data_IF_418601292835
#
_entry.id   IF_418601292835
#
_cell.length_a   1.000
_cell.length_b   1.000
_cell.length_c   1.000
_cell.angle_alpha   90.00
_cell.angle_beta   90.00
_cell.angle_gamma   90.00
#
_symmetry.space_group_name_H-M   'P 1'
#
loop_
_entity.id
_entity.type
_entity.pdbx_description
1 polymer ?
#
# COMPACT_ATOMS: atom_id res chain seq x y z
N UNK A 1 6.19 -2.27 -27.12
CA UNK A 1 5.96 -2.86 -26.20
C UNK A 1 5.62 -2.71 -24.31
N UNK A 2 4.08 -2.66 -24.55
CA UNK A 2 3.83 -2.43 -22.89
C UNK A 2 4.19 -3.37 -22.24
N UNK A 3 4.94 -3.03 -20.74
CA UNK A 3 5.73 -3.63 -20.14
C UNK A 3 4.16 -4.73 -19.28
N UNK A 4 4.67 -5.88 -18.94
CA UNK A 4 3.65 -6.61 -17.73
C UNK A 4 3.51 -5.66 -16.47
N UNK A 5 2.35 -5.62 -15.85
CA UNK A 5 2.23 -5.08 -14.74
C UNK A 5 2.60 -5.78 -13.55
N UNK A 6 3.55 -5.21 -12.74
CA UNK A 6 4.47 -6.28 -11.64
C UNK A 6 2.77 -6.69 -10.83
N UNK A 7 1.93 -5.67 -10.46
CA UNK A 7 0.52 -6.33 -10.15
C UNK A 7 -0.52 -5.91 -10.17
N UNK A 8 -1.63 -6.47 -10.59
CA UNK A 8 -2.78 -6.26 -11.32
C UNK A 8 -3.76 -7.12 -10.32
N UNK A 9 -4.97 -6.41 -10.30
CA UNK A 9 -5.94 -6.82 -9.33
C UNK A 9 -7.33 -6.66 -10.26
N UNK A 10 -7.51 -7.60 -10.25
CA UNK A 10 -8.95 -7.47 -11.35
C UNK A 10 -10.13 -8.19 -10.72
N UNK A 11 -11.37 -7.09 -10.01
CA UNK A 11 -12.52 -7.45 -9.57
C UNK A 11 -12.59 -8.20 -8.14
N UNK A 12 -11.15 -8.12 -7.43
CA UNK A 12 -10.97 -8.49 -6.14
C UNK A 12 -11.74 -8.17 -5.49
N UNK A 13 -12.89 -9.16 -4.67
CA UNK A 13 -13.50 -8.57 -3.64
C UNK A 13 -12.86 -9.84 -2.18
N UNK A 14 -13.01 -9.30 -1.22
CA UNK A 14 -12.72 -10.05 0.61
C UNK A 14 -13.85 -10.24 1.05
N UNK A 15 -14.37 -11.24 1.61
CA UNK A 15 -15.45 -11.75 2.82
C UNK A 15 -14.62 -12.10 3.84
N UNK A 16 -14.84 -11.93 5.14
CA UNK A 16 -14.33 -12.46 6.13
C UNK A 16 -15.56 -12.94 7.34
N UNK A 17 -16.04 -13.85 7.42
CA UNK A 17 -17.22 -14.00 8.17
C UNK A 17 -18.42 -13.45 7.37
N UNK A 18 -19.08 -12.65 7.87
CA UNK A 18 -20.30 -12.12 7.44
C UNK A 18 -19.71 -10.72 7.17
N UNK A 19 -18.75 -10.22 6.99
CA UNK A 19 -17.93 -8.77 6.40
C UNK A 19 -17.76 -8.75 5.35
N UNK A 20 -17.94 -7.99 4.12
CA UNK A 20 -17.17 -7.51 3.27
C UNK A 20 -15.95 -6.61 3.64
N UNK A 21 -14.86 -6.84 3.03
CA UNK A 21 -13.89 -6.39 3.78
C UNK A 21 -13.15 -5.27 2.90
N UNK A 22 -13.46 -5.88 1.60
CA UNK A 22 -12.65 -5.39 0.36
C UNK A 22 -13.72 -5.82 -1.15
N UNK A 23 -14.11 -4.93 -1.93
CA UNK A 23 -14.81 -4.99 -2.50
C UNK A 23 -14.88 -4.29 -3.71
N UNK A 24 -14.69 -5.48 -4.64
CA UNK A 24 -13.93 -5.41 -6.40
C UNK A 24 -13.31 -4.47 -6.90
N UNK A 25 -12.16 -4.41 -6.34
CA UNK A 25 -11.05 -3.63 -5.78
C UNK A 25 -10.55 -4.08 -7.40
N UNK A 26 -10.04 -2.82 -8.34
CA UNK A 26 -9.13 -2.77 -10.07
C UNK A 26 -8.07 -2.46 -9.47
N UNK A 27 -6.76 -2.88 -9.58
CA UNK A 27 -5.74 -1.71 -9.33
C UNK A 27 -4.57 -2.67 -10.16
N UNK A 28 -3.94 -1.56 -11.13
CA UNK A 28 -2.67 -1.94 -11.81
C UNK A 28 -1.54 -1.12 -11.81
N UNK A 29 -0.30 -1.98 -11.11
CA UNK A 29 1.07 -1.00 -11.10
C UNK A 29 1.76 -1.44 -11.82
N UNK A 30 2.25 -0.89 -12.22
CA UNK A 30 3.48 -0.67 -13.52
C UNK A 30 5.01 -1.16 -12.53
N UNK A 31 5.89 -2.22 -13.20
CA UNK A 31 7.38 -1.95 -12.58
C UNK A 31 7.99 -1.10 -12.14
N UNK A 32 8.40 -0.47 -10.93
CA UNK A 32 9.50 0.29 -10.68
C UNK A 32 8.01 2.03 -10.37
N UNK A 33 7.02 1.62 -10.35
CA UNK A 33 6.11 2.52 -9.92
C UNK A 33 5.89 2.75 -8.38
N UNK A 34 5.39 3.95 -7.62
CA UNK A 34 4.90 3.93 -6.16
C UNK A 34 3.70 4.57 -6.22
N UNK A 35 2.97 3.53 -5.21
CA UNK A 35 1.55 4.23 -5.47
C UNK A 35 1.05 4.08 -3.48
N UNK A 36 0.75 5.07 -3.37
CA UNK A 36 0.11 5.56 -1.57
C UNK A 36 -1.19 5.22 -1.56
N UNK A 37 -1.92 4.46 -1.08
CA UNK A 37 -3.49 4.09 -0.46
C UNK A 37 -3.43 4.94 0.85
N UNK A 38 -4.64 5.99 0.13
CA UNK A 38 -5.18 6.92 1.32
C UNK A 38 -6.57 6.33 1.94
N UNK A 39 -7.10 6.62 3.13
CA UNK A 39 -7.96 6.18 3.70
C UNK A 39 -7.99 6.09 5.24
N UNK A 40 -9.62 6.29 5.63
CA UNK A 40 -9.34 6.18 6.90
C UNK A 40 -9.19 4.57 8.28
N UNK A 41 -8.98 5.11 9.23
CA UNK A 41 -8.63 3.68 9.76
C UNK A 41 -10.00 2.24 9.58
N UNK A 42 -10.02 1.38 9.18
CA UNK A 42 -10.43 0.95 8.89
C UNK A 42 -11.28 0.20 7.41
N UNK A 43 -10.08 1.47 6.24
CA UNK A 43 -10.91 1.51 4.74
C UNK A 43 -10.43 0.19 4.24
N UNK A 44 -9.86 -0.45 4.45
CA UNK A 44 -9.24 -1.99 4.19
C UNK A 44 -7.73 -1.73 3.81
N UNK A 45 -7.16 -0.72 3.94
CA UNK A 45 -5.64 -0.67 3.48
C UNK A 45 -4.90 -1.60 3.77
N UNK A 46 -5.04 -2.51 5.31
CA UNK A 46 -4.36 -3.36 5.48
C UNK A 46 -4.41 -4.60 4.70
N UNK A 47 -6.09 -5.02 4.54
CA UNK A 47 -6.52 -5.67 3.96
C UNK A 47 -6.23 -6.26 2.39
N UNK A 48 -5.75 -4.85 2.06
CA UNK A 48 -5.16 -4.77 0.30
C UNK A 48 -3.79 -5.36 0.26
N UNK A 49 -2.91 -4.59 1.42
CA UNK A 49 -1.42 -5.16 1.52
C UNK A 49 -1.38 -6.53 1.55
N UNK A 50 -2.44 -6.98 2.77
CA UNK A 50 -2.56 -9.03 2.68
C UNK A 50 -2.38 -9.24 1.78
N UNK A 51 -3.61 -8.63 0.72
CA UNK A 51 -3.81 -9.48 -0.55
C UNK A 51 -3.00 -8.83 -1.65
N UNK A 52 -2.16 -8.55 -1.70
CA UNK A 52 -0.92 -8.28 -2.58
C UNK A 52 0.50 -8.99 -2.09
N UNK A 53 0.13 -9.12 -0.74
CA UNK A 53 1.44 -10.08 -0.48
C UNK A 53 1.16 -11.58 -0.28
N UNK A 54 -0.34 -12.05 -0.71
CA UNK A 54 -0.24 -13.45 -0.79
C UNK A 54 -0.97 -13.91 0.66
N UNK A 55 -0.93 -13.38 1.90
CA UNK A 55 -1.07 -13.37 3.01
C UNK A 55 -2.78 -13.57 3.35
N UNK A 56 -3.29 -13.03 2.34
CA UNK A 56 -4.77 -13.86 1.78
C UNK A 56 -5.28 -14.07 0.89
N UNK A 57 -6.18 -14.69 -0.05
CA UNK A 57 -6.80 -14.59 -0.87
C UNK A 57 -7.93 -13.76 -1.06
N UNK A 58 -8.29 -13.54 -2.39
CA UNK A 58 -9.59 -12.78 -2.90
C UNK A 58 -10.34 -13.93 -2.58
N UNK A 59 -11.78 -13.65 -2.35
CA UNK A 59 -13.13 -14.40 -2.49
C UNK A 59 -14.17 -14.38 -3.66
N UNK A 60 -13.71 -13.44 -4.61
CA UNK A 60 -14.08 -13.15 -5.74
C UNK A 60 -12.77 -12.26 -6.58
N UNK A 61 -12.81 -12.53 -7.62
CA UNK A 61 -11.74 -11.58 -8.79
C UNK A 61 -10.10 -12.77 -8.79
N UNK A 62 -9.33 -11.63 -8.82
CA UNK A 62 -8.22 -12.30 -8.75
C UNK A 62 -6.66 -11.23 -8.49
N UNK A 63 -5.70 -11.95 -8.24
CA UNK A 63 -4.48 -10.96 -8.48
C UNK A 63 -3.53 -11.47 -9.09
N UNK A 64 -2.76 -11.29 -9.35
CA UNK A 64 -1.70 -11.46 -10.47
C UNK A 64 -0.42 -10.08 -9.97
N UNK A 65 0.96 -11.18 -10.39
CA UNK A 65 2.13 -10.80 -9.97
C UNK A 65 3.10 -11.57 -11.15
N UNK A 66 3.20 -10.30 -11.59
CA UNK A 66 4.28 -10.70 -13.08
C UNK A 66 3.32 -11.53 -14.24
N UNK A 67 2.03 -11.11 -14.39
CA UNK A 67 1.26 -12.19 -14.84
C UNK A 67 0.74 -13.34 -14.49
N UNK A 68 1.50 -14.17 -13.19
CA UNK A 68 1.10 -14.75 -12.24
C UNK A 68 0.18 -14.90 -11.60
N UNK A 69 -0.84 -16.14 -10.94
CA UNK A 69 -2.26 -16.02 -10.39
C UNK A 69 -1.61 -16.47 -9.26
N UNK A 70 -2.06 -15.26 -8.21
CA UNK A 70 -1.82 -15.86 -6.68
C UNK A 70 -2.35 -16.44 -5.82
N UNK A 71 -2.28 -17.52 -5.59
CA UNK A 71 -3.25 -19.10 -4.65
C UNK A 71 -3.17 -19.79 -5.97
N UNK A 72 -2.79 -19.87 -7.29
CA UNK A 72 -2.83 -21.39 -8.19
C UNK A 72 -1.56 -20.91 -8.83
N UNK A 73 -0.65 -19.99 -9.25
CA UNK A 73 0.67 -20.42 -9.72
C UNK A 73 1.75 -19.86 -8.71
N UNK A 74 1.09 -18.96 -7.73
CA UNK A 74 2.25 -18.61 -6.78
C UNK A 74 1.24 -19.13 -5.51
N UNK A 75 1.91 -19.11 -4.57
CA UNK A 75 1.49 -18.80 -3.05
C UNK A 75 2.15 -17.98 -2.55
N UNK A 76 3.35 -17.12 -2.94
CA UNK A 76 3.27 -16.07 -2.70
C UNK A 76 4.34 -15.14 -3.77
N UNK A 77 4.13 -13.86 -3.62
CA UNK A 77 5.26 -12.86 -4.41
C UNK A 77 6.78 -13.67 -4.36
N UNK A 78 7.07 -13.95 -5.69
CA UNK A 78 9.04 -14.37 -5.30
C UNK A 78 9.76 -13.21 -4.63
N UNK A 79 9.65 -11.90 -5.05
CA UNK A 79 10.32 -11.11 -4.86
C UNK A 79 9.69 -10.02 -3.94
N UNK A 80 9.53 -10.11 -2.72
CA UNK A 80 8.43 -9.29 -1.78
C UNK A 80 9.08 -9.01 -0.55
N UNK A 81 9.05 -7.81 0.00
CA UNK A 81 9.29 -7.62 1.01
C UNK A 81 8.29 -6.31 1.79
N UNK A 82 7.86 -6.57 3.11
CA UNK A 82 6.54 -6.31 3.97
C UNK A 82 6.60 -5.71 5.13
N UNK A 83 6.31 -4.50 5.61
CA UNK A 83 5.70 -4.05 6.93
C UNK A 83 4.37 -3.85 6.34
N UNK A 84 3.79 -4.68 7.30
CA UNK A 84 2.22 -4.79 7.68
C UNK A 84 2.35 -4.53 9.31
N UNK A 85 1.42 -3.82 10.15
CA UNK A 85 1.30 -3.98 11.08
C UNK A 85 2.58 -3.63 12.05
N UNK A 86 2.86 -3.95 13.77
CA UNK A 86 3.76 -3.92 14.41
C UNK A 86 4.85 -4.94 13.75
N UNK A 87 5.80 -4.89 13.69
CA UNK A 87 6.96 -5.38 13.44
C UNK A 87 7.16 -6.21 14.99
N UNK A 88 7.37 -7.38 14.91
CA UNK A 88 7.75 -8.12 16.05
C UNK A 88 9.28 -9.09 15.74
N UNK A 89 10.33 -8.94 16.90
CA UNK A 89 11.51 -9.58 16.74
C UNK A 89 11.78 -10.03 18.17
N UNK A 90 12.48 -10.93 17.87
CA UNK A 90 13.31 -11.90 18.50
C UNK A 90 13.85 -11.16 19.79
N UNK A 91 13.33 -10.65 20.96
CA UNK A 91 13.91 -9.66 21.92
C UNK A 91 15.39 -10.07 22.54
N UNK A 92 15.54 -11.21 22.41
CA UNK A 92 17.04 -11.62 23.37
C UNK A 92 18.23 -10.99 22.28
N UNK A 93 17.96 -10.72 20.94
CA UNK A 93 18.58 -10.44 19.70
C UNK A 93 19.06 -9.34 19.34
N UNK A 94 19.86 -9.20 18.88
CA UNK A 94 20.61 -7.20 18.63
C UNK A 94 19.61 -7.11 16.76
N UNK A 95 19.75 -6.14 16.04
CA UNK A 95 18.89 -5.63 14.99
C UNK A 95 19.39 -6.57 14.03
N UNK A 96 20.95 -6.97 14.09
CA UNK A 96 21.23 -7.41 12.73
C UNK A 96 21.28 -9.03 13.04
N UNK A 97 21.09 -9.79 14.23
CA UNK A 97 20.92 -11.10 14.40
C UNK A 97 19.40 -11.26 14.57
N UNK A 98 18.43 -10.72 14.47
CA UNK A 98 17.33 -10.74 13.78
C UNK A 98 17.23 -10.84 11.95
N UNK A 99 17.57 -10.10 11.16
CA UNK A 99 17.77 -9.77 10.06
C UNK A 99 18.30 -11.03 9.67
N UNK A 100 19.59 -11.35 10.23
CA UNK A 100 20.76 -12.78 9.71
C UNK A 100 19.90 -14.12 10.05
N UNK A 101 18.56 -14.15 10.80
CA UNK A 101 17.63 -15.04 11.52
C UNK A 101 16.70 -15.07 10.02
N UNK A 102 16.21 -13.68 9.51
CA UNK A 102 15.47 -13.88 8.15
C UNK A 102 15.72 -14.29 6.91
N UNK A 103 17.23 -14.12 6.75
CA UNK A 103 18.10 -13.70 5.63
C UNK A 103 17.78 -15.52 5.67
N UNK A 104 18.18 -16.32 6.63
CA UNK A 104 18.49 -17.46 6.84
C UNK A 104 17.31 -18.47 5.71
N UNK A 105 16.31 -17.92 5.95
CA UNK A 105 15.13 -18.51 5.37
C UNK A 105 14.85 -18.76 4.23
N UNK A 106 15.53 -17.89 3.19
CA UNK A 106 15.79 -17.89 1.84
C UNK A 106 17.26 -17.37 1.70
N UNK A 107 17.68 -17.09 1.35
CA UNK A 107 19.40 -16.84 1.10
C UNK A 107 20.41 -16.11 2.21
N UNK A 108 21.02 -16.78 2.48
CA UNK A 108 21.82 -16.00 3.37
C UNK A 108 22.30 -14.64 3.14
N UNK A 109 22.85 -13.58 3.98
CA UNK A 109 23.41 -12.21 3.58
C UNK A 109 24.61 -11.96 4.09
N UNK A 110 25.72 -11.98 3.32
CA UNK A 110 26.49 -11.16 3.95
C UNK A 110 26.69 -10.16 5.25
N UNK A 111 26.72 -10.45 6.54
CA UNK A 111 26.90 -9.42 7.54
C UNK A 111 26.76 -7.78 7.54
N UNK A 112 28.06 -7.75 6.28
CA UNK A 112 28.42 -6.21 5.91
C UNK A 112 27.22 -5.71 5.19
N UNK A 113 26.83 -6.47 4.22
CA UNK A 113 24.82 -5.71 4.06
C UNK A 113 24.10 -5.61 4.55
N UNK A 114 23.61 -6.29 5.94
CA UNK A 114 22.95 -6.43 6.89
C UNK A 114 23.59 -4.98 7.82
N UNK A 115 24.52 -4.99 8.20
CA UNK A 115 24.82 -3.61 8.85
C UNK A 115 24.61 -2.53 7.85
N UNK A 116 25.40 -2.69 6.63
CA UNK A 116 24.91 -1.33 5.81
C UNK A 116 23.12 -1.09 5.85
N UNK A 117 22.76 -1.69 6.27
CA UNK A 117 20.82 -1.29 5.64
C UNK A 117 20.34 -1.06 7.34
N UNK A 118 21.58 -1.40 8.67
CA UNK A 118 21.11 -1.30 9.59
C UNK A 118 21.52 0.53 9.58
N UNK A 119 22.69 0.89 9.49
CA UNK A 119 23.15 2.27 9.41
C UNK A 119 21.94 3.23 8.39
N UNK A 120 21.36 2.61 7.53
CA UNK A 120 20.48 3.52 6.53
C UNK A 120 19.68 3.67 7.42
N UNK A 121 18.97 2.62 8.53
CA UNK A 121 17.86 3.71 9.16
C UNK A 121 17.95 3.79 10.13
N UNK A 122 19.30 4.26 10.71
CA UNK A 122 20.25 4.91 11.97
C UNK A 122 19.90 4.17 13.38
N UNK A 123 20.36 2.38 13.15
CA UNK A 123 20.39 1.32 13.99
C UNK A 123 21.47 1.17 14.27
N UNK A 124 21.87 0.81 15.61
CA UNK A 124 22.73 0.42 15.69
C UNK A 124 23.15 -0.84 16.71
N UNK A 125 24.21 -1.55 16.87
CA UNK A 125 24.18 -2.85 17.93
C UNK A 125 23.81 -2.84 19.09
N UNK A 126 22.24 -2.95 19.63
CA UNK A 126 21.35 -3.05 20.33
C UNK A 126 20.87 -3.98 20.66
N UNK A 127 19.78 -4.46 21.72
CA UNK A 127 19.36 -5.83 22.03
C UNK A 127 17.67 -5.07 21.42
N UNK A 128 16.88 -6.10 20.90
CA UNK A 128 16.01 -5.46 20.58
C UNK A 128 14.79 -5.19 21.47
N UNK A 129 15.23 -6.03 23.19
CA UNK A 129 14.12 -5.71 23.83
C UNK A 129 14.11 -4.00 24.62
N UNK A 130 15.74 -3.53 23.94
CA UNK A 130 15.96 -2.29 24.56
C UNK A 130 15.47 -1.09 23.53
N UNK A 131 14.45 -1.40 22.42
CA UNK A 131 14.48 -0.74 21.05
C UNK A 131 13.14 0.14 21.50
N UNK A 132 13.30 1.66 21.44
CA UNK A 132 11.94 2.29 21.56
C UNK A 132 10.83 2.09 20.33
N UNK A 133 10.04 2.59 20.14
CA UNK A 133 8.86 2.20 19.38
C UNK A 133 9.47 2.76 18.15
N UNK A 134 10.04 3.87 17.60
CA UNK A 134 10.18 3.90 16.65
C UNK A 134 11.50 3.39 16.11
N UNK A 135 12.94 2.88 16.98
CA UNK A 135 14.04 1.72 16.81
C UNK A 135 13.46 0.75 16.44
N UNK A 136 12.00 0.48 17.06
CA UNK A 136 11.28 -0.95 16.35
C UNK A 136 10.40 -0.51 15.30
N UNK A 137 10.33 0.52 15.07
CA UNK A 137 9.07 0.26 13.24
C UNK A 137 10.60 0.94 12.21
N UNK A 138 11.74 1.60 12.69
CA UNK A 138 13.29 1.43 11.73
C UNK A 138 13.46 -0.11 11.30
N UNK A 139 13.58 -0.94 12.74
CA UNK A 139 14.25 -2.37 12.23
C UNK A 139 13.12 -2.84 11.05
N UNK A 140 11.97 -3.00 10.95
CA UNK A 140 10.63 -3.50 10.54
C UNK A 140 10.90 -2.31 9.15
N UNK A 141 10.86 -1.69 8.93
CA UNK A 141 11.17 -1.04 7.33
C UNK A 141 12.65 -1.55 6.90
N UNK A 142 13.91 -1.69 7.73
CA UNK A 142 14.95 -2.18 7.53
C UNK A 142 14.46 -3.73 7.21
N UNK A 143 13.81 -4.48 7.60
CA UNK A 143 13.32 -6.00 7.32
C UNK A 143 12.78 -5.62 5.95
N UNK A 144 11.87 -5.01 5.71
CA UNK A 144 10.85 -4.51 4.80
C UNK A 144 12.00 -4.88 3.14
N UNK A 145 13.01 -4.14 3.35
CA UNK A 145 14.13 -3.99 1.88
C UNK A 145 15.38 -4.64 2.25
N UNK A 146 15.92 -5.18 3.40
CA UNK A 146 16.91 -5.56 2.95
C UNK A 146 17.78 -6.42 1.97
N UNK A 147 17.07 -7.35 1.60
CA UNK A 147 16.78 -8.22 0.27
C UNK A 147 16.80 -7.76 -0.56
N UNK A 148 16.42 -6.03 -0.84
CA UNK A 148 16.08 -5.24 -2.00
C UNK A 148 15.43 -6.36 -2.97
N UNK A 149 14.23 -6.68 -2.35
CA UNK A 149 12.83 -7.24 -3.13
C UNK A 149 11.78 -6.50 -4.50
N UNK A 150 11.78 -6.75 -5.27
CA UNK A 150 11.13 -6.19 -6.46
C UNK A 150 9.86 -5.42 -6.30
N UNK A 151 9.30 -5.73 -5.15
CA UNK A 151 7.85 -5.08 -4.30
C UNK A 151 8.04 -5.07 -3.43
N UNK A 152 7.68 -3.95 -2.26
CA UNK A 152 7.72 -3.24 -1.06
C UNK A 152 6.33 -3.03 -0.48
N UNK A 153 6.12 -3.48 0.31
CA UNK A 153 4.28 -3.13 0.86
C UNK A 153 5.02 -2.28 2.07
N UNK A 154 4.20 -1.43 2.47
CA UNK A 154 4.44 -0.23 3.69
C UNK A 154 3.34 -0.16 4.29
N UNK A 155 2.79 -0.77 6.13
CA UNK A 155 1.22 -0.28 5.96
C UNK A 155 2.10 0.61 7.49
N UNK A 156 1.12 1.81 7.24
CA UNK A 156 1.68 3.10 8.26
C UNK A 156 2.96 3.34 8.70
N UNK A 157 3.68 3.11 7.65
CA UNK A 157 5.46 3.46 8.06
C UNK A 157 5.62 4.52 8.69
N UNK A 158 5.17 5.47 8.78
CA UNK A 158 5.57 6.89 9.31
C UNK A 158 5.44 6.28 11.01
N UNK A 159 4.47 6.08 11.55
CA UNK A 159 4.09 5.59 12.82
C UNK A 159 5.58 5.89 13.56
N UNK A 160 5.28 6.27 14.46
CA UNK A 160 6.02 5.82 16.00
C UNK A 160 7.19 7.18 15.87
N UNK A 161 7.62 7.42 14.16
CA UNK A 161 8.82 8.08 13.38
C UNK A 161 8.78 9.63 14.08
N UNK A 162 9.91 10.09 14.65
CA UNK A 162 9.89 11.14 14.68
C UNK A 162 10.05 12.10 13.44
N UNK A 163 10.90 13.47 13.02
CA UNK A 163 11.08 13.95 12.36
C UNK A 163 12.31 13.37 11.36
N UNK A 164 12.97 12.96 12.28
CA UNK A 164 14.57 12.27 11.44
C UNK A 164 14.11 10.96 11.07
N UNK A 165 13.18 10.75 11.69
CA UNK A 165 12.90 8.98 11.16
C UNK A 165 12.01 8.70 9.86
N UNK A 166 11.09 9.88 9.54
CA UNK A 166 9.91 10.44 8.21
C UNK A 166 11.06 10.82 7.06
N UNK A 167 12.30 11.61 7.85
CA UNK A 167 13.64 12.04 6.51
C UNK A 167 14.30 10.56 6.23
N UNK A 168 14.81 9.55 7.23
CA UNK A 168 15.19 8.38 7.05
C UNK A 168 14.24 7.58 6.02
N UNK A 169 12.80 7.25 6.13
CA UNK A 169 12.02 6.77 5.07
C UNK A 169 11.80 7.47 3.78
N UNK A 170 11.69 8.76 4.10
CA UNK A 170 12.14 9.45 2.85
C UNK A 170 13.26 8.93 1.57
N UNK A 171 14.14 8.76 1.88
CA UNK A 171 15.31 8.47 2.00
C UNK A 171 15.48 6.86 1.02
N UNK A 172 15.47 6.39 1.98
CA UNK A 172 14.62 4.78 1.69
C UNK A 172 13.92 4.38 0.62
N UNK A 173 12.97 5.50 0.75
CA UNK A 173 12.47 4.96 -0.56
C UNK A 173 12.25 5.37 -1.71
N UNK A 174 13.28 6.62 -1.64
CA UNK A 174 13.78 6.78 -2.92
C UNK A 174 15.14 6.23 -3.76
N UNK A 175 15.71 6.10 -2.77
CA UNK A 175 16.33 4.68 -3.10
C UNK A 175 16.21 3.50 -3.80
N UNK A 176 15.00 2.78 -2.93
CA UNK A 176 14.66 2.27 -3.67
C UNK A 176 13.94 2.09 -4.87
N UNK A 177 12.75 3.46 -4.95
CA UNK A 177 12.36 3.85 -6.21
C UNK A 177 13.31 3.95 -7.63
N UNK A 178 14.50 4.64 -6.91
CA UNK A 178 15.55 4.67 -7.58
C UNK A 178 16.03 3.35 -8.07
N UNK A 179 16.09 1.90 -7.71
CA UNK A 179 16.92 1.11 -7.90
C UNK A 179 15.37 0.36 -8.83
N UNK A 180 14.72 0.64 -9.12
CA UNK A 180 13.17 0.03 -10.03
C UNK A 180 12.25 -0.54 -9.10
N UNK A 181 12.39 -0.84 -7.87
CA UNK A 181 11.31 -1.53 -6.97
C UNK A 181 10.04 -0.48 -6.81
N UNK A 182 8.80 -1.91 -7.03
CA UNK A 182 7.27 -1.08 -6.95
C UNK A 182 7.24 -1.29 -5.60
N UNK A 183 6.76 0.01 -4.96
CA UNK A 183 6.36 0.54 -3.77
C UNK A 183 5.60 0.52 -3.59
N UNK A 184 3.88 -0.35 -2.53
CA UNK A 184 2.83 0.29 -2.10
C UNK A 184 2.74 0.37 -0.88
N UNK A 185 2.23 1.50 -0.59
CA UNK A 185 2.74 2.38 0.57
C UNK A 185 0.87 2.84 1.54
N UNK A 186 0.65 2.40 2.71
CA UNK A 186 -0.73 2.53 3.14
C UNK A 186 -0.21 4.05 3.96
N UNK A 187 -0.58 4.84 4.06
CA UNK A 187 -1.05 5.76 4.92
C UNK A 187 -2.08 6.62 4.98
N UNK A 188 -2.43 6.86 6.46
CA UNK A 188 -3.67 7.99 6.68
C UNK A 188 -3.37 9.93 6.59
N UNK A 189 -1.71 9.69 6.54
CA UNK A 189 -0.94 10.82 6.27
C UNK A 189 -1.45 11.53 4.59
N UNK A 190 -1.92 12.17 4.80
CA UNK A 190 -2.16 12.76 3.22
C UNK A 190 -0.68 13.50 2.49
N UNK A 191 -0.42 14.00 3.42
CA UNK A 191 1.44 14.82 3.13
C UNK A 191 2.40 14.01 2.66
N UNK A 192 2.73 12.89 3.27
CA UNK A 192 3.70 11.79 3.44
C UNK A 192 3.43 11.25 2.01
N UNK A 193 1.92 10.59 2.20
CA UNK A 193 1.99 9.75 0.70
C UNK A 193 1.93 10.54 -0.72
N UNK A 194 1.57 12.33 -0.41
CA UNK A 194 1.61 12.69 -1.64
C UNK A 194 3.46 13.62 -2.82
N UNK A 195 3.95 13.64 -0.83
CA UNK A 195 5.39 13.51 -1.80
C UNK A 195 5.89 12.51 -1.67
N UNK A 196 5.76 11.21 -1.29
CA UNK A 196 6.70 10.15 -1.47
C UNK A 196 5.82 9.75 -2.85
N UNK A 197 4.80 9.27 -2.85
CA UNK A 197 4.10 9.03 -3.97
C UNK A 197 3.54 9.15 -5.44
N UNK A 198 4.17 8.88 -6.94
CA UNK A 198 4.09 9.10 -7.85
C UNK A 198 2.41 9.18 -8.14
N UNK A 199 1.27 8.56 -7.50
CA UNK A 199 0.22 7.85 -7.48
C UNK A 199 -0.39 7.82 -6.62
N UNK A 200 -1.71 7.95 -5.75
CA UNK A 200 -2.34 8.14 -4.82
C UNK A 200 -3.50 7.60 -5.18
N UNK A 201 -3.71 6.69 -4.20
CA UNK A 201 -5.22 6.08 -4.38
C UNK A 201 -6.05 5.51 -2.89
N UNK A 202 -7.32 6.37 -3.03
CA UNK A 202 -8.18 6.22 -1.77
C UNK A 202 -9.04 5.18 -1.97
N UNK A 203 -8.78 4.58 -0.49
CA UNK A 203 -9.75 3.31 -0.37
C UNK A 203 -11.12 4.18 0.65
N UNK A 204 -12.16 3.79 0.34
CA UNK A 204 -13.43 3.96 0.79
C UNK A 204 -13.84 2.90 1.45
N UNK A 205 -14.34 2.78 2.60
CA UNK A 205 -15.03 2.24 3.20
C UNK A 205 -15.94 0.89 2.34
N UNK A 206 -16.79 -0.34 2.83
CA UNK A 206 -17.16 -1.58 2.07
C UNK A 206 -18.54 -1.02 1.31
N UNK A 207 -19.03 0.28 1.38
CA UNK A 207 -20.16 0.89 1.14
C UNK A 207 -19.90 2.01 0.63
N UNK A 208 -18.54 2.16 0.27
CA UNK A 208 -18.47 3.82 -0.63
C UNK A 208 -17.69 3.22 -1.87
N UNK A 209 -18.82 3.81 -2.76
CA UNK A 209 -18.42 4.16 -4.09
C UNK A 209 -16.66 4.99 -3.88
N UNK A 210 -15.65 4.66 -4.62
CA UNK A 210 -14.09 4.90 -4.72
C UNK A 210 -14.92 5.97 -5.65
N UNK A 211 -14.62 7.12 -5.31
CA UNK A 211 -14.85 8.10 -6.31
C UNK A 211 -13.62 8.54 -6.28
N UNK A 212 -12.83 8.43 -7.89
CA UNK A 212 -11.57 9.48 -8.18
C UNK A 212 -10.06 8.57 -7.67
N UNK A 213 -9.32 8.06 -8.14
CA UNK A 213 -7.75 8.04 -8.31
C UNK A 213 -7.37 9.42 -8.81
N UNK A 214 -6.40 9.73 -7.78
CA UNK A 214 -6.10 11.07 -8.00
C UNK A 214 -3.88 10.73 -8.33
N UNK A 215 -3.67 9.77 -9.64
CA UNK A 215 -2.09 9.81 -10.41
C UNK A 215 -1.64 11.32 -10.51
N UNK A 216 -0.82 11.16 -9.65
CA UNK A 216 0.13 12.41 -9.79
C UNK A 216 1.34 12.13 -10.21
N UNK A 217 2.03 12.10 -11.71
CA UNK A 217 3.33 11.41 -12.29
C UNK A 217 4.22 12.50 -11.67
N UNK A 218 5.50 12.03 -12.25
CA UNK A 218 6.99 12.73 -11.66
C UNK A 218 7.01 14.24 -12.44
N UNK A 219 7.02 14.84 -11.88
CA UNK A 219 7.66 16.52 -12.34
C UNK A 219 8.29 16.62 -13.47
N UNK A 220 8.60 15.23 -14.34
CA UNK A 220 9.64 15.92 -15.46
C UNK A 220 9.51 17.62 -16.06
N UNK A 221 10.40 18.23 -15.77
CA UNK A 221 10.88 19.84 -16.22
C UNK A 221 9.86 19.95 -17.74
N UNK A 222 9.35 20.72 -17.85
CA UNK A 222 8.34 21.45 -18.91
C UNK A 222 7.33 21.23 -19.84
N UNK A 223 6.45 20.99 -19.50
CA UNK A 223 5.48 21.38 -20.42
C UNK A 223 4.01 20.00 -20.38
N UNK A 224 2.90 20.29 -20.36
CA UNK A 224 1.19 19.67 -20.11
C UNK A 224 0.85 19.05 -18.67
N UNK A 225 0.10 19.18 -18.23
CA UNK A 225 -0.70 18.58 -17.41
C UNK A 225 -1.50 17.80 -18.58
N UNK A 226 -1.32 16.24 -18.29
CA UNK A 226 -1.89 15.40 -18.79
C UNK A 226 -2.29 14.62 -18.25
N UNK A 227 -3.82 14.67 -17.47
CA UNK A 227 -4.29 13.84 -16.31
C UNK A 227 -4.48 12.27 -16.94
N UNK A 228 -3.66 11.78 -16.69
CA UNK A 228 -4.47 10.08 -16.88
C UNK A 228 -5.21 9.63 -16.00
N UNK A 229 -6.34 9.77 -16.20
CA UNK A 229 -7.89 9.23 -15.52
C UNK A 229 -7.50 7.63 -15.38
N UNK A 230 -7.19 7.23 -14.48
CA UNK A 230 -7.41 5.43 -13.90
C UNK A 230 -9.46 5.86 -13.99
N UNK A 231 -9.73 5.40 -14.38
CA UNK A 231 -11.51 5.13 -14.48
C UNK A 231 -11.24 4.01 -13.93
N UNK A 232 -11.98 3.98 -12.44
CA UNK A 232 -12.40 2.87 -11.99
C UNK A 232 -13.74 2.69 -11.89
N UNK A 233 -14.40 1.76 -13.00
CA UNK A 233 -15.97 1.59 -13.68
C UNK A 233 -16.51 1.71 -12.16
N UNK A 234 -16.90 2.42 -11.68
CA UNK A 234 -18.14 2.32 -10.65
C UNK A 234 -19.29 1.59 -11.75
N UNK A 235 -19.29 0.43 -10.71
CA UNK A 235 -20.43 -0.23 -11.18
C UNK A 235 -21.71 0.50 -10.28
N UNK A 236 -22.22 1.30 -11.04
CA UNK A 236 -23.38 2.42 -11.13
C UNK A 236 -24.84 1.76 -11.96
N UNK A 237 -25.84 0.81 -11.33
CA UNK A 237 -26.95 0.58 -11.66
C UNK A 237 -26.93 -1.02 -11.64
N UNK A 238 -27.83 -1.40 -10.67
CA UNK A 238 -29.05 -2.51 -10.93
C UNK A 238 -29.81 -2.54 -9.19
N UNK A 239 -30.24 -1.37 -8.88
CA UNK A 239 -31.28 -2.00 -7.67
C UNK A 239 -31.97 -1.01 -7.47
N UNK A 240 -32.80 -0.02 -8.02
CA UNK A 240 -34.18 0.73 -7.86
C UNK A 240 -34.87 0.57 -9.09
N UNK A 241 -36.32 -0.43 -8.98
CA UNK A 241 -36.95 -0.97 -9.84
C UNK A 241 -37.96 0.44 -10.58
N UNK A 242 -38.24 0.65 -11.31
CA UNK A 242 -38.98 1.57 -11.80
C UNK A 242 -40.48 1.65 -11.40
N UNK A 243 -41.22 2.66 -10.60
CA UNK A 243 -42.27 2.44 -10.47
C UNK A 243 -42.36 3.65 -11.15
N UNK A 244 -43.60 4.03 -12.45
CA UNK A 244 -43.96 5.35 -13.21
C UNK A 244 -44.62 6.08 -12.40
N UNK A 245 -44.34 7.24 -12.78
CA UNK A 245 -45.20 8.18 -12.02
C UNK A 245 -45.05 9.75 -11.97
N UNK A 246 -44.91 10.47 -12.74
CA UNK A 246 -45.65 12.24 -12.45
C UNK A 246 -44.60 13.02 -11.54
N UNK A 247 -43.83 13.77 -12.85
CA UNK A 247 -43.65 15.44 -12.44
C UNK A 247 -44.48 15.95 -11.94
N UNK A 248 -44.45 16.74 -10.81
CA UNK A 248 -45.45 17.96 -10.76
C UNK A 248 -44.33 18.96 -9.82
N UNK A 249 -44.32 20.13 -10.29
CA UNK A 249 -43.12 21.60 -9.94
C UNK A 249 -43.75 22.06 -8.39
N UNK A 250 -42.85 21.97 -7.77
CA UNK A 250 -42.87 23.02 -6.44
C UNK A 250 -42.92 24.39 -6.51
N UNK A 251 -44.30 24.74 -6.10
CA UNK A 251 -44.37 26.01 -6.28
C UNK A 251 -44.36 27.13 -5.00
N UNK A 252 -43.48 27.74 -4.84
CA UNK A 252 -43.27 28.65 -3.71
C UNK A 252 -44.50 29.70 -3.13
N UNK A 253 -44.63 29.40 -1.48
CA UNK A 253 -45.54 30.44 -1.25
C UNK A 253 -44.94 30.90 -0.42
N UNK A 254 -45.46 32.29 -0.46
CA UNK A 254 -44.55 33.55 0.65
C UNK A 254 -45.90 33.42 1.87
N UNK A 255 -45.56 33.41 2.77
CA UNK A 255 -46.81 33.66 3.79
C UNK A 255 -46.13 34.80 5.05
N UNK A 256 -46.89 36.38 4.60
CA UNK A 256 -46.40 36.67 5.63
C UNK A 256 -47.21 36.86 6.81
N UNK A 257 -46.53 37.61 7.60
CA UNK A 257 -47.18 37.54 9.07
C UNK A 257 -48.22 39.02 9.24
N UNK A 258 -49.05 38.89 10.07
CA UNK A 258 -49.06 39.92 11.45
C UNK A 258 -48.67 39.08 12.61
#
# INVERSE_FOLDING_TARGET
MDLLPRIEIDGASKTIGNSVVLDQIQLTVKPGEMIGLQGVNGSGKTMLLRLISGLIYPTKGHVLIDGKMLGSDLEFPPSIGFLIENPTFLPQYTGAENLQMLSSLHQMMPTAQIESVLQRVGLHDTKYKKYSLGMKQRLGIAAAVFEQPDIILLDEPTNALDESGITMLENVIQDETSRGATIVMASHDMNFCTIAAAKSIRCGLAHCHCKEVLCYGKKDSLKTEKHHRCVVNSCVSRRFGLLDGGFLPYQSSSVSNP
#
